data_IF_960780063818
#
_entry.id   IF_960780063818
#
_cell.length_a   1.000
_cell.length_b   1.000
_cell.length_c   1.000
_cell.angle_alpha   90.00
_cell.angle_beta   90.00
_cell.angle_gamma   90.00
#
_symmetry.space_group_name_H-M   'P 1'
#
loop_
_entity.id
_entity.type
_entity.pdbx_description
1 polymer ?
#
# COMPACT_ATOMS: atom_id res chain seq x y z
N UNK A 1 -19.57 15.94 -9.47
CA UNK A 1 -17.95 15.41 -9.30
C UNK A 1 -17.79 14.39 -10.16
N UNK A 2 -16.58 14.73 -10.78
CA UNK A 2 -15.89 13.23 -11.50
C UNK A 2 -14.91 12.64 -10.55
N UNK A 3 -15.39 11.10 -10.52
CA UNK A 3 -14.75 10.47 -9.62
C UNK A 3 -13.81 9.12 -10.82
N UNK A 4 -12.85 8.90 -10.62
CA UNK A 4 -12.06 8.11 -11.09
C UNK A 4 -11.46 6.91 -10.59
N UNK A 5 -11.74 5.44 -10.94
CA UNK A 5 -11.72 4.37 -9.89
C UNK A 5 -10.21 3.42 -10.52
N UNK A 6 -9.40 3.16 -9.72
CA UNK A 6 -8.34 2.23 -10.62
C UNK A 6 -8.32 1.04 -9.17
N UNK A 7 -8.67 -0.14 -10.17
CA UNK A 7 -8.50 -1.63 -8.86
C UNK A 7 -7.02 -1.59 -8.83
N UNK A 8 -6.14 -1.92 -7.51
CA UNK A 8 -4.95 -2.03 -7.03
C UNK A 8 -4.82 -3.20 -5.86
N UNK A 9 -4.16 -4.16 -6.19
CA UNK A 9 -3.89 -4.92 -4.66
C UNK A 9 -2.65 -4.43 -3.98
N UNK A 10 -2.74 -4.26 -3.00
CA UNK A 10 -1.64 -3.17 -2.16
C UNK A 10 -0.22 -4.21 -1.30
N UNK A 11 -1.55 -5.96 -1.70
CA UNK A 11 -0.39 -6.97 -0.84
C UNK A 11 0.60 -7.26 -1.86
N UNK A 12 0.34 -6.99 -3.10
CA UNK A 12 2.10 -7.16 -3.68
C UNK A 12 3.18 -6.75 -3.07
N UNK A 13 4.72 -7.54 -3.45
CA UNK A 13 6.12 -7.25 -2.57
C UNK A 13 7.09 -6.88 -3.36
N UNK A 14 6.77 -6.27 -5.11
CA UNK A 14 8.01 -5.81 -5.42
C UNK A 14 7.16 -4.19 -5.86
N UNK A 15 8.45 -3.80 -6.51
CA UNK A 15 8.18 -2.23 -7.11
C UNK A 15 7.58 -2.36 -8.25
N UNK A 16 8.29 -3.33 -9.23
CA UNK A 16 7.36 -3.20 -10.85
C UNK A 16 6.09 -3.30 -10.82
N UNK A 17 5.57 -4.64 -9.69
CA UNK A 17 4.09 -4.37 -9.47
C UNK A 17 3.16 -2.90 -9.15
N UNK A 18 3.87 -2.11 -8.95
CA UNK A 18 3.74 -0.44 -8.98
C UNK A 18 3.34 0.00 -10.17
N UNK A 19 3.74 -0.10 -10.86
CA UNK A 19 3.81 0.83 -12.03
C UNK A 19 2.72 1.01 -12.91
N UNK A 20 1.54 0.04 -12.91
CA UNK A 20 0.37 0.54 -13.60
C UNK A 20 -0.11 1.25 -12.44
N UNK A 21 0.04 1.62 -11.43
CA UNK A 21 -0.36 2.24 -10.14
C UNK A 21 0.04 3.89 -10.29
N UNK A 22 1.54 4.18 -10.56
CA UNK A 22 2.24 5.20 -10.88
C UNK A 22 2.10 5.59 -12.05
N UNK A 23 1.65 5.06 -13.29
CA UNK A 23 1.33 5.60 -14.21
C UNK A 23 -0.01 6.07 -14.11
N UNK A 24 -1.00 5.78 -13.35
CA UNK A 24 -2.04 6.04 -13.16
C UNK A 24 -2.37 7.27 -12.74
N UNK A 25 -1.69 7.55 -11.59
CA UNK A 25 -1.35 8.68 -10.76
C UNK A 25 -0.44 9.92 -11.21
N UNK A 26 0.12 9.30 -12.38
CA UNK A 26 0.76 10.52 -13.34
C UNK A 26 -0.13 11.31 -13.72
N UNK A 27 -1.43 10.69 -13.46
CA UNK A 27 -2.70 11.37 -15.23
C UNK A 27 -3.07 12.29 -14.09
N UNK A 28 -2.88 12.62 -12.61
CA UNK A 28 -4.25 13.49 -11.89
C UNK A 28 -3.14 14.33 -10.97
N UNK A 29 -3.38 15.45 -10.87
CA UNK A 29 -2.97 16.45 -10.14
C UNK A 29 -3.41 16.29 -8.31
N UNK A 30 -2.44 15.56 -7.36
CA UNK A 30 -2.90 15.15 -6.25
C UNK A 30 -2.32 16.41 -5.07
N UNK A 31 -3.65 16.91 -4.42
CA UNK A 31 -3.07 18.09 -3.17
C UNK A 31 -3.34 16.82 -2.01
N UNK A 32 -3.66 15.89 -1.83
CA UNK A 32 -4.13 15.22 -0.60
C UNK A 32 -4.09 13.77 -1.02
N UNK A 33 -3.11 12.91 -0.17
CA UNK A 33 -2.83 11.25 -0.59
C UNK A 33 -3.96 10.54 0.48
N UNK A 34 -4.89 10.10 0.32
CA UNK A 34 -5.02 9.41 2.10
C UNK A 34 -5.02 8.20 2.01
N UNK A 35 -3.97 7.28 2.54
CA UNK A 35 -4.07 5.96 2.57
C UNK A 35 -4.25 5.57 3.30
N UNK A 36 -5.43 4.80 3.55
CA UNK A 36 -6.52 4.04 4.47
C UNK A 36 -6.16 2.57 4.14
N UNK A 37 -5.18 1.84 3.13
CA UNK A 37 -4.99 0.66 3.03
C UNK A 37 -4.05 -0.53 3.93
N UNK A 38 -4.46 -1.34 4.74
CA UNK A 38 -3.64 -1.89 6.05
C UNK A 38 -4.16 -3.16 6.46
N UNK A 39 -3.29 -4.10 6.55
CA UNK A 39 -3.72 -5.20 7.47
C UNK A 39 -3.66 -5.08 9.23
N UNK A 40 -4.68 -5.64 10.26
CA UNK A 40 -4.17 -5.44 11.59
C UNK A 40 -4.43 -7.27 12.27
N UNK A 41 -3.91 -7.34 13.04
CA UNK A 41 -4.01 -8.42 13.77
C UNK A 41 -4.07 -8.11 15.31
N UNK A 42 -5.38 -8.65 16.18
CA UNK A 42 -5.93 -8.14 17.08
C UNK A 42 -5.08 -8.67 18.33
N UNK A 43 -3.99 -9.06 18.11
CA UNK A 43 -3.12 -9.89 19.63
C UNK A 43 -1.70 -9.50 19.06
N UNK A 44 -1.30 -8.25 18.88
CA UNK A 44 -0.06 -7.65 18.01
C UNK A 44 1.09 -8.29 18.90
N UNK A 45 0.80 -8.37 20.05
CA UNK A 45 1.59 -9.09 21.35
C UNK A 45 2.15 -10.29 21.20
N UNK A 46 1.45 -11.01 20.28
CA UNK A 46 1.40 -12.48 20.69
C UNK A 46 1.55 -13.22 18.94
N UNK A 47 2.92 -12.81 18.56
CA UNK A 47 2.85 -12.94 17.02
C UNK A 47 3.77 -14.48 16.90
N UNK A 48 3.49 -15.21 17.70
CA UNK A 48 4.14 -16.18 17.65
C UNK A 48 2.85 -17.64 17.26
N UNK A 49 1.68 -16.91 17.48
CA UNK A 49 0.24 -17.83 17.65
C UNK A 49 -0.29 -17.03 16.23
N UNK A 50 0.03 -16.18 15.61
CA UNK A 50 -0.16 -15.42 14.50
C UNK A 50 -1.04 -16.60 13.32
N UNK A 51 -1.93 -17.11 13.40
CA UNK A 51 -2.68 -17.55 11.82
C UNK A 51 -2.23 -17.62 10.22
N UNK A 52 -1.79 -18.55 9.80
CA UNK A 52 -1.09 -18.19 8.66
C UNK A 52 0.46 -17.88 8.97
N UNK A 53 0.50 -18.08 10.30
CA UNK A 53 2.51 -18.09 10.75
C UNK A 53 3.12 -16.69 9.89
N UNK A 54 4.57 -16.83 9.12
CA UNK A 54 5.26 -15.39 8.71
C UNK A 54 4.53 -15.20 7.47
N UNK A 55 3.58 -15.87 7.04
CA UNK A 55 2.87 -15.52 5.40
C UNK A 55 2.53 -14.03 5.99
N UNK A 56 1.48 -14.54 7.03
CA UNK A 56 0.60 -13.43 7.28
C UNK A 56 1.53 -11.93 8.34
N UNK A 57 2.67 -12.14 8.62
CA UNK A 57 3.29 -11.24 9.12
C UNK A 57 4.17 -10.35 7.99
N UNK A 58 4.42 -11.06 7.14
CA UNK A 58 4.64 -11.03 5.34
C UNK A 58 4.31 -10.09 5.43
N UNK A 59 2.68 -10.29 4.65
CA UNK A 59 1.61 -9.52 4.49
C UNK A 59 1.39 -8.37 5.49
N UNK A 60 1.39 -8.45 6.53
CA UNK A 60 0.60 -7.36 7.25
C UNK A 60 2.04 -6.24 7.12
N UNK A 61 3.65 -6.82 7.22
CA UNK A 61 4.50 -5.86 6.96
C UNK A 61 4.32 -4.93 5.81
N UNK A 62 4.00 -5.80 4.57
CA UNK A 62 4.46 -5.65 3.06
C UNK A 62 2.82 -4.59 3.05
N UNK A 63 1.64 -4.83 3.57
CA UNK A 63 0.71 -3.70 3.13
C UNK A 63 0.63 -2.63 3.95
N UNK A 64 1.26 -2.83 5.06
CA UNK A 64 1.51 -1.20 5.84
C UNK A 64 2.40 -0.44 5.68
N UNK A 65 3.47 -0.82 5.30
CA UNK A 65 5.28 -0.17 4.61
C UNK A 65 5.24 0.04 3.58
N UNK A 66 4.93 -0.39 2.61
CA UNK A 66 6.02 -0.90 1.47
C UNK A 66 4.75 0.35 0.57
N UNK A 67 3.26 0.03 0.49
CA UNK A 67 2.36 1.10 -0.51
C UNK A 67 2.49 2.27 -0.20
N UNK A 68 2.24 2.94 1.18
CA UNK A 68 2.09 4.32 1.80
C UNK A 68 3.85 4.88 1.51
N UNK A 69 5.01 4.16 1.61
CA UNK A 69 6.15 4.42 0.90
C UNK A 69 6.31 4.82 -0.23
N UNK A 70 6.03 3.81 -1.51
CA UNK A 70 6.30 3.80 -2.75
C UNK A 70 5.26 5.38 -3.13
N UNK A 71 4.14 4.99 -3.31
CA UNK A 71 3.09 6.32 -3.00
C UNK A 71 3.09 7.60 -2.76
N UNK A 72 3.67 7.83 -1.64
CA UNK A 72 4.26 9.12 -1.43
C UNK A 72 5.51 9.74 -1.42
N UNK A 73 6.53 8.52 -1.88
CA UNK A 73 8.09 8.95 -2.18
C UNK A 73 7.10 9.00 -3.79
N UNK A 74 6.40 8.65 -4.88
CA UNK A 74 6.25 9.31 -6.02
C UNK A 74 5.73 10.33 -5.47
N UNK A 75 4.98 10.51 -5.53
CA UNK A 75 4.27 11.97 -4.93
C UNK A 75 4.96 13.06 -4.81
N UNK A 76 5.45 12.79 -3.67
CA UNK A 76 6.69 14.17 -2.76
C UNK A 76 7.71 14.30 -3.62
N UNK A 77 8.26 13.35 -4.22
CA UNK A 77 9.25 13.94 -5.13
C UNK A 77 9.37 15.07 -6.37
N UNK A 78 8.16 15.41 -6.70
CA UNK A 78 7.84 16.11 -7.57
C UNK A 78 7.81 17.89 -6.96
N UNK A 79 8.10 17.65 -5.64
CA UNK A 79 7.73 19.33 -4.65
C UNK A 79 9.32 20.11 -5.06
#
# INVERSE_FOLDING_TARGET
>A
VAIKTFAFDFGVGSLEDYEPLLEALDKVEVGILVNNVGMGYEYPEILHELEGGLESVRNITTINTLPVTIVSSFLIVFL
#
